data_IF_507407915597
#
_entry.id   IF_507407915597
#
_cell.length_a   1.000
_cell.length_b   1.000
_cell.length_c   1.000
_cell.angle_alpha   90.00
_cell.angle_beta   90.00
_cell.angle_gamma   90.00
#
_symmetry.space_group_name_H-M   'P 1'
#
loop_
_entity.id
_entity.type
_entity.pdbx_description
1 polymer ?
#
# COMPACT_ATOMS: atom_id res chain seq x y z
N UNK A 1 -7.07 -9.48 -4.05
CA UNK A 1 -6.33 -9.21 -3.13
C UNK A 1 -7.25 -8.00 -2.14
N UNK A 2 -7.42 -8.34 -0.91
CA UNK A 2 -7.62 -7.33 0.03
C UNK A 2 -7.40 -6.06 0.26
N UNK A 3 -7.91 -4.85 0.15
CA UNK A 3 -7.77 -3.39 0.40
C UNK A 3 -6.36 -3.32 1.65
N UNK A 4 -6.54 -3.77 2.92
CA UNK A 4 -5.41 -4.07 3.29
C UNK A 4 -4.52 -4.75 3.11
N UNK A 5 -4.16 -5.81 1.85
CA UNK A 5 -3.15 -6.54 1.19
C UNK A 5 -2.15 -5.34 0.31
N UNK A 6 -3.14 -4.64 -0.16
CA UNK A 6 -3.11 -3.21 -0.82
C UNK A 6 -2.08 -2.20 -0.19
N UNK A 7 -2.53 -1.97 1.07
CA UNK A 7 -1.78 -1.20 1.84
C UNK A 7 -0.82 -1.88 2.69
N UNK A 8 -0.63 -2.89 2.79
CA UNK A 8 0.67 -3.84 3.06
C UNK A 8 1.92 -3.57 2.06
N UNK A 9 1.27 -4.09 0.99
CA UNK A 9 2.15 -3.59 -0.15
C UNK A 9 2.79 -2.32 -0.64
N UNK A 10 1.83 -1.08 -0.85
CA UNK A 10 2.57 -0.08 -0.46
C UNK A 10 3.68 0.72 0.63
N UNK A 11 2.63 -0.07 1.99
CA UNK A 11 3.91 0.26 2.76
C UNK A 11 5.62 0.06 2.67
N UNK A 12 5.82 -1.67 2.19
CA UNK A 12 6.05 -2.06 2.46
C UNK A 12 7.49 -1.69 1.38
N UNK A 13 6.93 -1.28 0.25
CA UNK A 13 7.40 -0.21 -0.97
C UNK A 13 8.05 0.89 -0.35
N UNK A 14 7.07 1.57 0.46
CA UNK A 14 7.57 2.82 0.47
C UNK A 14 8.92 2.69 1.91
N UNK A 15 8.82 1.25 2.83
CA UNK A 15 9.83 0.66 3.72
C UNK A 15 11.33 0.93 2.55
N UNK A 16 11.67 0.36 1.47
CA UNK A 16 12.77 0.00 0.59
C UNK A 16 12.96 1.57 -0.23
N UNK A 17 12.09 1.72 -0.83
CA UNK A 17 11.96 3.70 -1.85
C UNK A 17 11.66 4.62 -1.19
N UNK A 18 12.33 4.95 0.05
CA UNK A 18 12.02 5.80 0.84
C UNK A 18 12.73 7.41 0.05
N UNK A 19 11.79 8.58 0.76
CA UNK A 19 11.84 9.67 0.26
C UNK A 19 13.87 10.38 0.32
N UNK A 20 14.27 9.65 0.97
CA UNK A 20 15.93 9.72 0.89
C UNK A 20 16.75 8.70 0.35
N UNK A 21 16.03 7.80 -0.81
CA UNK A 21 17.06 6.69 -0.97
C UNK A 21 17.52 7.55 -2.34
N UNK A 22 18.83 6.81 -2.60
CA UNK A 22 19.83 7.33 -3.37
C UNK A 22 19.41 7.35 -5.14
N UNK A 23 18.24 6.59 -5.67
CA UNK A 23 18.26 6.06 -6.77
C UNK A 23 16.91 6.15 -7.40
N UNK A 24 15.76 5.47 -6.53
CA UNK A 24 14.29 5.32 -6.94
C UNK A 24 13.73 6.01 -5.12
N UNK A 25 12.66 6.97 -5.54
CA UNK A 25 12.13 7.20 -3.83
C UNK A 25 10.29 7.35 -4.24
N UNK A 26 9.87 7.51 -3.13
CA UNK A 26 8.20 7.17 -3.26
C UNK A 26 8.32 8.09 -2.90
N UNK A 27 8.01 9.52 -3.23
CA UNK A 27 7.44 10.81 -2.66
C UNK A 27 5.89 10.77 -1.98
N UNK A 28 5.10 9.43 -2.29
CA UNK A 28 3.86 9.94 -1.30
C UNK A 28 3.27 8.87 -2.60
N UNK A 29 2.06 8.69 -1.51
CA UNK A 29 1.42 6.82 -1.89
C UNK A 29 0.02 6.97 -1.24
N UNK A 30 -1.01 6.58 -2.01
CA UNK A 30 -2.43 6.19 -1.24
C UNK A 30 -2.89 4.90 -2.21
N UNK A 31 -4.23 4.58 -1.90
CA UNK A 31 -4.61 3.33 -2.88
C UNK A 31 -4.38 3.46 -3.69
N UNK A 32 -5.27 4.31 -4.43
CA UNK A 32 -5.30 4.84 -5.87
C UNK A 32 -3.89 5.26 -6.82
N UNK A 33 -3.13 6.13 -6.11
CA UNK A 33 -2.00 6.73 -6.91
C UNK A 33 -0.97 6.52 -5.99
N UNK A 34 0.10 6.55 -7.03
CA UNK A 34 1.93 6.16 -6.40
C UNK A 34 2.69 7.29 -7.03
N UNK A 35 3.05 8.22 -6.60
CA UNK A 35 4.21 9.22 -6.92
C UNK A 35 5.44 9.12 -6.68
N UNK A 36 6.46 8.65 -7.76
CA UNK A 36 7.71 8.67 -7.62
C UNK A 36 8.64 9.45 -8.16
N UNK A 37 9.94 9.27 -7.40
CA UNK A 37 11.04 9.92 -8.42
C UNK A 37 11.84 9.31 -8.53
N UNK A 38 12.75 9.51 -9.92
CA UNK A 38 13.72 8.41 -10.59
C UNK A 38 15.26 9.69 -10.11
N UNK A 39 16.23 9.44 -9.54
CA UNK A 39 17.34 10.09 -9.72
C UNK A 39 18.41 10.02 -11.04
N UNK A 40 18.05 10.82 -11.99
CA UNK A 40 18.96 11.06 -12.91
C UNK A 40 20.92 11.79 -12.39
N UNK A 41 21.64 10.60 -13.09
CA UNK A 41 23.30 11.27 -12.62
C UNK A 41 23.37 12.45 -13.14
N UNK A 42 24.16 13.17 -12.62
CA UNK A 42 24.09 14.54 -13.06
C UNK A 42 24.94 14.80 -14.42
N UNK A 43 24.83 15.43 -15.25
CA UNK A 43 25.52 15.68 -16.59
C UNK A 43 26.54 15.53 -16.42
N UNK A 44 27.88 15.29 -17.36
CA UNK A 44 29.11 15.05 -17.45
C UNK A 44 29.10 15.68 -19.03
N UNK A 45 30.42 17.16 -18.90
CA UNK A 45 31.20 17.62 -17.87
C UNK A 45 30.33 18.96 -16.97
N UNK A 46 30.94 18.57 -15.91
CA UNK A 46 30.57 19.76 -14.38
C UNK A 46 30.36 21.38 -14.84
N UNK A 47 29.68 21.71 -15.93
CA UNK A 47 29.21 22.66 -17.15
C UNK A 47 28.24 23.43 -15.88
N UNK A 48 27.71 22.86 -15.54
CA UNK A 48 26.00 23.25 -14.83
C UNK A 48 26.23 23.09 -13.04
N UNK A 49 26.22 24.33 -12.44
CA UNK A 49 26.10 23.84 -10.83
C UNK A 49 24.93 23.05 -10.77
N UNK A 50 23.75 22.61 -11.22
CA UNK A 50 22.96 22.44 -10.92
C UNK A 50 23.14 20.81 -11.38
N UNK A 51 22.40 19.69 -10.30
CA UNK A 51 21.98 18.35 -10.89
C UNK A 51 20.70 18.51 -11.64
N UNK A 52 20.26 17.83 -12.26
CA UNK A 52 19.23 17.60 -14.02
C UNK A 52 18.28 17.27 -12.27
N UNK A 53 16.98 17.83 -12.77
CA UNK A 53 15.41 17.35 -11.70
C UNK A 53 15.31 15.99 -11.66
N UNK A 54 15.16 15.28 -11.20
CA UNK A 54 14.53 13.84 -11.34
C UNK A 54 13.68 13.93 -11.88
N UNK A 55 13.57 12.20 -12.57
CA UNK A 55 12.28 11.93 -13.40
C UNK A 55 10.97 11.69 -12.58
N UNK A 56 10.32 12.32 -12.80
CA UNK A 56 8.82 12.03 -11.89
C UNK A 56 7.57 11.05 -12.60
N UNK A 57 7.70 9.91 -12.03
CA UNK A 57 6.51 9.06 -12.43
C UNK A 57 5.33 9.19 -11.62
N UNK A 58 4.31 8.82 -12.01
CA UNK A 58 3.20 8.56 -11.83
C UNK A 58 2.16 6.92 -12.05
N UNK A 59 1.96 6.46 -10.89
CA UNK A 59 1.35 5.48 -10.78
C UNK A 59 -0.49 5.36 -10.45
N UNK A 60 -0.99 4.86 -11.32
CA UNK A 60 -2.49 4.70 -10.70
C UNK A 60 -3.39 3.77 -10.95
N UNK A 61 -3.30 3.13 -9.60
CA UNK A 61 -3.72 1.63 -9.35
C UNK A 61 -5.36 1.18 -9.18
N UNK A 62 -5.79 0.69 -10.50
CA UNK A 62 -7.39 0.81 -10.53
C UNK A 62 -7.75 0.26 -9.48
N UNK A 63 -9.22 0.09 -9.37
CA UNK A 63 -10.23 -0.55 -8.12
C UNK A 63 -10.17 -2.24 -8.33
N UNK A 64 -10.01 -2.49 -9.82
CA UNK A 64 -9.81 -3.86 -10.11
C UNK A 64 -9.01 -4.90 -9.63
N UNK A 65 -7.49 -3.92 -8.90
CA UNK A 65 -6.13 -5.00 -8.83
C UNK A 65 -6.61 -5.83 -8.08
N UNK A 66 -5.80 -7.00 -8.06
CA UNK A 66 -4.84 -7.07 -9.06
C UNK A 66 -5.12 -7.89 -10.42
N UNK A 67 -6.15 -7.81 -10.86
CA UNK A 67 -7.01 -8.23 -11.91
C UNK A 67 -6.51 -7.61 -13.14
N UNK A 68 -6.74 -6.45 -13.01
CA UNK A 68 -6.27 -5.42 -13.77
C UNK A 68 -5.01 -4.62 -13.49
N UNK A 69 -3.93 -4.42 -14.65
CA UNK A 69 -2.37 -3.79 -14.00
C UNK A 69 -2.59 -2.38 -13.62
N UNK A 70 -1.79 -2.16 -12.48
CA UNK A 70 -1.52 -0.63 -12.72
C UNK A 70 -1.21 0.28 -14.13
N UNK A 71 -1.35 1.41 -14.22
CA UNK A 71 -1.39 2.29 -14.78
C UNK A 71 0.10 3.68 -14.74
N UNK A 72 1.13 3.37 -15.66
CA UNK A 72 1.85 4.20 -15.45
C UNK A 72 2.46 5.45 -16.47
N UNK A 73 2.59 6.44 -15.94
CA UNK A 73 2.92 7.66 -16.33
C UNK A 73 3.93 7.87 -15.86
N UNK A 74 4.69 9.46 -16.90
CA UNK A 74 6.15 9.92 -16.69
C UNK A 74 5.79 11.61 -17.19
N UNK A 75 6.46 12.06 -16.18
CA UNK A 75 6.41 13.53 -16.77
C UNK A 75 7.58 14.32 -17.10
N UNK A 76 7.92 13.54 -18.30
CA UNK A 76 8.85 14.10 -19.64
C UNK A 76 8.84 13.52 -20.85
N UNK A 77 9.53 14.47 -21.75
CA UNK A 77 9.22 14.33 -22.74
C UNK A 77 9.83 13.22 -24.06
N UNK A 78 10.93 12.37 -23.28
CA UNK A 78 11.96 11.63 -23.57
C UNK A 78 10.66 10.47 -24.28
N UNK A 79 11.34 10.47 -25.98
CA UNK A 79 10.97 9.12 -26.28
C UNK A 79 11.11 7.63 -25.81
N UNK A 80 12.54 8.00 -25.78
CA UNK A 80 12.68 6.32 -24.97
C UNK A 80 11.77 5.99 -23.85
N UNK A 81 11.76 7.05 -22.67
CA UNK A 81 10.81 6.19 -21.47
C UNK A 81 9.15 6.24 -21.83
N UNK A 82 8.60 7.00 -23.01
CA UNK A 82 7.71 6.38 -23.64
C UNK A 82 7.61 5.19 -24.20
N UNK A 83 8.43 4.82 -25.16
CA UNK A 83 8.90 3.40 -25.18
C UNK A 83 9.18 2.43 -24.17
N UNK A 84 9.72 2.59 -23.01
CA UNK A 84 10.04 1.58 -21.80
C UNK A 84 8.29 1.77 -21.62
N UNK A 85 7.47 2.55 -21.26
CA UNK A 85 6.55 2.42 -20.86
C UNK A 85 5.09 1.58 -21.50
N UNK A 86 5.28 1.76 -22.24
CA UNK A 86 4.68 0.75 -23.94
C UNK A 86 4.96 -0.36 -23.38
N UNK A 87 6.05 -0.74 -23.43
CA UNK A 87 6.82 -2.70 -22.84
C UNK A 87 6.04 -2.33 -22.07
N UNK A 88 6.07 -1.93 -20.95
CA UNK A 88 5.55 -1.72 -19.40
C UNK A 88 3.97 -2.96 -19.51
N UNK A 89 3.28 -1.91 -20.39
CA UNK A 89 1.95 -2.32 -20.86
C UNK A 89 1.49 -3.37 -21.14
N UNK A 90 2.56 -3.84 -22.33
CA UNK A 90 2.48 -5.10 -23.07
C UNK A 90 2.87 -6.22 -22.41
N UNK A 91 3.43 -6.29 -21.61
CA UNK A 91 3.86 -7.62 -20.25
C UNK A 91 2.64 -7.78 -19.73
N UNK A 92 1.48 -8.34 -20.67
CA UNK A 92 0.47 -9.02 -20.23
C UNK A 92 0.16 -10.17 -18.84
N UNK A 93 1.37 -10.92 -18.63
CA UNK A 93 0.97 -11.35 -17.59
C UNK A 93 1.59 -10.53 -15.70
N UNK A 94 2.21 -9.56 -15.60
CA UNK A 94 3.05 -9.07 -15.05
C UNK A 94 1.75 -7.52 -14.04
N UNK A 95 0.66 -8.41 -13.74
CA UNK A 95 0.05 -7.40 -12.85
C UNK A 95 0.02 -6.63 -11.58
N UNK A 96 1.21 -7.01 -11.17
CA UNK A 96 1.70 -6.63 -9.54
C UNK A 96 2.34 -5.73 -10.10
N UNK A 97 2.15 -4.68 -8.62
CA UNK A 97 2.66 -3.47 -8.51
C UNK A 97 4.17 -3.51 -8.47
N UNK A 98 4.53 -4.46 -7.16
CA UNK A 98 5.69 -4.83 -6.99
C UNK A 98 6.88 -5.09 -8.42
N UNK A 99 6.15 -6.39 -8.91
CA UNK A 99 6.56 -6.98 -9.94
C UNK A 99 7.20 -5.89 -11.39
N UNK A 100 5.81 -4.79 -11.67
CA UNK A 100 5.91 -4.20 -12.51
C UNK A 100 6.80 -2.83 -12.13
N UNK A 101 7.04 -2.56 -10.72
CA UNK A 101 7.91 -1.54 -10.37
C UNK A 101 9.39 -2.13 -10.33
N UNK A 102 9.81 -3.13 -10.10
CA UNK A 102 11.21 -3.78 -10.42
C UNK A 102 11.54 -3.90 -11.75
N UNK A 103 10.60 -4.31 -12.73
CA UNK A 103 10.73 -4.38 -13.96
C UNK A 103 11.14 -2.48 -14.41
N UNK A 104 10.45 -1.47 -14.42
CA UNK A 104 10.62 -0.24 -14.67
C UNK A 104 11.83 0.37 -13.80
N UNK A 105 12.31 -0.03 -12.85
CA UNK A 105 13.77 0.80 -12.05
C UNK A 105 14.58 -0.17 -12.85
N UNK A 106 14.48 -1.31 -13.17
CA UNK A 106 15.46 -1.64 -13.43
C UNK A 106 15.89 -1.62 -15.56
N UNK A 107 14.86 -1.40 -15.91
CA UNK A 107 14.54 -1.04 -17.30
C UNK A 107 14.92 0.92 -17.51
N UNK A 108 15.01 1.88 -16.53
CA UNK A 108 15.47 2.90 -16.51
C UNK A 108 16.62 2.87 -15.83
N UNK A 109 17.27 2.23 -14.52
CA UNK A 109 18.67 1.38 -14.81
C UNK A 109 19.26 1.47 -15.80
N UNK A 110 18.64 0.92 -17.11
CA UNK A 110 19.33 0.12 -18.50
C UNK A 110 19.50 1.43 -19.16
N UNK A 111 18.62 2.17 -18.88
CA UNK A 111 18.40 3.21 -20.13
C UNK A 111 19.39 4.39 -19.30
N UNK A 112 19.40 4.45 -18.65
CA UNK A 112 20.42 6.06 -18.25
C UNK A 112 22.03 5.19 -17.49
N UNK A 113 21.97 4.24 -17.65
CA UNK A 113 23.28 3.33 -17.56
C UNK A 113 24.15 3.39 -16.52
N UNK A 114 22.90 3.22 -15.20
CA UNK A 114 23.44 3.16 -14.12
C UNK A 114 23.29 1.94 -13.58
N UNK A 115 24.19 1.44 -12.38
CA UNK A 115 24.69 0.37 -11.89
C UNK A 115 22.76 -0.16 -11.09
N UNK A 116 22.35 -1.30 -11.36
CA UNK A 116 21.28 -1.73 -10.77
C UNK A 116 21.49 -1.84 -8.92
N UNK A 117 20.57 -1.32 -8.14
CA UNK A 117 20.58 -1.22 -6.23
C UNK A 117 19.90 -2.41 -6.01
N UNK A 118 20.63 -2.84 -4.80
CA UNK A 118 20.61 -4.13 -3.92
C UNK A 118 19.15 -4.24 -3.60
N UNK A 119 18.50 -3.00 -3.11
CA UNK A 119 17.10 -2.47 -3.37
C UNK A 119 16.02 -2.84 -4.14
N UNK A 120 16.82 -3.40 -5.33
CA UNK A 120 15.72 -3.91 -5.89
C UNK A 120 15.47 -5.55 -6.07
N UNK A 121 16.39 -6.08 -5.39
CA UNK A 121 16.16 -7.30 -4.88
C UNK A 121 15.27 -8.02 -3.99
N UNK A 122 15.66 -6.81 -2.77
CA UNK A 122 14.25 -6.59 -2.05
C UNK A 122 12.71 -6.82 -2.36
N UNK A 123 12.12 -6.34 -3.48
CA UNK A 123 11.13 -6.39 -4.19
C UNK A 123 10.64 -8.09 -4.19
N UNK A 124 12.26 -9.21 -4.13
CA UNK A 124 11.39 -10.38 -4.13
C UNK A 124 11.05 -10.83 -3.00
N UNK A 125 10.96 -10.26 -1.94
CA UNK A 125 10.81 -10.67 -0.46
C UNK A 125 9.16 -10.64 -0.18
N UNK A 126 9.01 -11.50 0.64
CA UNK A 126 7.33 -11.06 0.54
C UNK A 126 6.88 -10.55 1.80
N UNK A 127 5.92 -10.15 1.38
CA UNK A 127 5.42 -8.65 2.49
C UNK A 127 5.09 -8.86 3.86
N UNK A 128 6.02 -8.21 4.95
CA UNK A 128 5.93 -8.51 6.06
C UNK A 128 5.11 -8.36 6.55
N UNK A 129 3.76 -9.28 7.17
CA UNK A 129 2.66 -10.01 7.69
C UNK A 129 2.95 -10.00 9.04
N UNK A 130 2.26 -8.73 9.38
CA UNK A 130 2.61 -8.71 11.07
C UNK A 130 1.24 -9.26 11.67
N UNK A 131 1.06 -10.43 11.72
CA UNK A 131 0.27 -11.61 12.57
C UNK A 131 0.73 -12.81 12.53
N UNK A 132 1.29 -12.90 14.43
CA UNK A 132 1.41 -14.17 14.99
C UNK A 132 0.26 -15.45 14.95
N UNK A 133 0.83 -16.57 14.16
CA UNK A 133 0.17 -18.10 14.53
C UNK A 133 0.92 -18.97 14.16
N UNK A 134 1.62 -19.58 15.26
CA UNK A 134 1.72 -21.03 15.22
C UNK A 134 3.11 -21.37 14.16
N UNK A 135 4.36 -21.43 14.40
CA UNK A 135 5.19 -22.03 14.83
C UNK A 135 6.41 -22.06 14.85
N UNK A 136 7.12 -22.80 16.21
CA UNK A 136 8.54 -22.29 16.86
C UNK A 136 9.42 -22.38 15.75
N UNK A 137 10.85 -21.85 16.31
CA UNK A 137 11.69 -21.88 16.53
C UNK A 137 12.94 -21.08 16.44
N UNK A 138 12.85 -20.37 18.08
CA UNK A 138 14.56 -19.80 18.63
C UNK A 138 15.46 -18.80 17.11
N UNK A 139 15.69 -17.76 17.82
CA UNK A 139 16.80 -16.68 18.60
C UNK A 139 16.66 -15.19 18.58
N UNK A 140 16.92 -15.02 19.90
CA UNK A 140 17.47 -14.31 20.73
C UNK A 140 17.05 -12.61 20.74
N UNK A 141 16.52 -12.14 21.79
CA UNK A 141 16.84 -10.54 22.66
C UNK A 141 16.86 -9.84 21.49
N UNK A 142 15.08 -8.99 22.03
CA UNK A 142 15.26 -7.38 23.04
C UNK A 142 16.11 -6.70 22.55
N UNK A 143 15.93 -5.06 22.72
CA UNK A 143 14.82 -4.35 23.18
C UNK A 143 15.04 -2.65 22.66
N UNK A 144 14.10 -2.06 22.53
CA UNK A 144 14.48 -0.61 22.63
C UNK A 144 12.85 -0.19 22.06
N UNK A 145 11.82 -0.30 22.73
CA UNK A 145 10.54 0.84 22.83
C UNK A 145 11.39 2.07 23.55
N UNK A 146 11.54 2.81 22.55
CA UNK A 146 11.37 4.57 23.44
C UNK A 146 11.81 5.44 22.60
N UNK A 147 10.66 6.37 21.76
CA UNK A 147 10.42 8.20 22.26
C UNK A 147 8.68 8.26 22.51
N UNK A 148 8.64 8.24 23.36
CA UNK A 148 7.13 9.35 24.14
C UNK A 148 7.81 10.46 23.76
N UNK A 149 7.16 11.63 22.88
CA UNK A 149 7.55 13.10 22.72
C UNK A 149 6.37 13.59 23.05
N UNK A 150 5.51 13.70 24.18
CA UNK A 150 4.48 14.69 24.47
C UNK A 150 3.86 16.21 23.29
N UNK A 151 2.87 15.92 22.56
CA UNK A 151 2.12 17.25 23.11
C UNK A 151 0.66 17.23 23.66
N UNK A 152 0.13 16.97 24.54
CA UNK A 152 -1.74 17.23 25.27
C UNK A 152 -1.87 18.47 25.75
N UNK A 153 -2.13 19.09 24.96
CA UNK A 153 -2.66 20.75 25.23
C UNK A 153 -4.10 21.05 24.63
N UNK A 154 -4.94 20.76 24.85
CA UNK A 154 -6.16 21.07 24.03
C UNK A 154 -7.07 20.67 23.10
N UNK A 155 -7.57 19.61 23.85
CA UNK A 155 -9.03 19.75 23.10
C UNK A 155 -10.57 19.14 24.06
N UNK A 156 -10.26 19.98 25.38
CA UNK A 156 -11.67 19.93 26.40
C UNK A 156 -12.76 18.97 25.87
N UNK A 157 -12.59 18.01 26.71
CA UNK A 157 -13.87 17.36 27.40
C UNK A 157 -14.90 17.82 27.57
N UNK A 158 -15.19 17.44 25.98
CA UNK A 158 -17.49 17.41 25.59
C UNK A 158 -17.23 16.16 26.86
N UNK A 159 -18.06 16.42 28.10
CA UNK A 159 -19.21 15.87 28.59
C UNK A 159 -20.40 15.47 28.25
N UNK A 160 -20.29 14.08 27.05
CA UNK A 160 -21.80 13.60 27.04
C UNK A 160 -22.18 13.21 28.11
N UNK A 161 -23.42 14.62 28.60
CA UNK A 161 -24.10 13.92 28.92
C UNK A 161 -25.24 13.19 29.10
N UNK A 162 -25.04 12.17 29.77
CA UNK A 162 -26.36 10.46 29.67
C UNK A 162 -27.41 11.52 29.75
N UNK A 163 -28.67 11.31 28.61
CA UNK A 163 -30.04 11.49 28.82
C UNK A 163 -30.77 10.25 28.79
N UNK A 164 -31.66 10.15 29.96
CA UNK A 164 -32.14 8.91 29.84
C UNK A 164 -32.76 8.27 28.54
N UNK A 165 -33.33 6.98 28.34
CA UNK A 165 -33.89 6.60 27.51
C UNK A 165 -34.81 6.60 27.04
N UNK A 166 -35.27 7.49 26.72
CA UNK A 166 -36.75 8.25 25.82
C UNK A 166 -37.15 6.86 24.95
N UNK A 167 -38.00 6.18 25.47
CA UNK A 167 -39.32 4.81 25.27
C UNK A 167 -39.64 5.56 24.03
N UNK A 168 -39.80 5.35 22.64
CA UNK A 168 -40.17 5.87 21.21
C UNK A 168 -39.54 4.63 19.93
N UNK A 169 -40.85 3.81 20.10
CA UNK A 169 -40.84 3.33 19.02
C UNK A 169 -40.77 3.98 17.88
N UNK A 170 -39.76 3.67 16.83
CA UNK A 170 -40.52 3.50 15.62
C UNK A 170 -39.23 2.62 14.65
N UNK A 171 -39.73 1.48 13.89
CA UNK A 171 -39.17 0.90 13.36
C UNK A 171 -38.96 1.47 12.08
N UNK A 172 -37.76 0.79 11.32
CA UNK A 172 -37.28 1.00 10.02
C UNK A 172 -37.22 -0.54 9.55
N UNK A 173 -37.97 -1.62 9.62
CA UNK A 173 -38.02 -3.03 8.99
C UNK A 173 -38.81 -3.02 7.90
N UNK A 174 -39.16 -2.20 7.43
CA UNK A 174 -39.56 -2.33 5.77
C UNK A 174 -38.77 -2.71 4.52
N UNK A 175 -38.07 -3.93 4.62
CA UNK A 175 -36.81 -4.25 3.62
C UNK A 175 -37.04 -6.64 4.02
N UNK A 176 -37.75 -6.78 4.97
CA UNK A 176 -36.86 -7.69 4.87
C UNK A 176 -37.70 -8.74 5.37
N UNK A 177 -38.03 -9.98 3.74
CA UNK A 177 -39.25 -10.57 4.06
C UNK A 177 -39.42 -11.35 5.46
N UNK A 178 -40.36 -11.80 6.39
CA UNK A 178 -40.48 -12.15 7.14
C UNK A 178 -39.80 -13.73 7.47
N UNK A 179 -39.74 -14.66 6.41
CA UNK A 179 -38.87 -15.48 5.92
C UNK A 179 -37.47 -16.04 6.56
N UNK A 180 -36.84 -14.44 6.34
CA UNK A 180 -35.36 -14.06 6.28
C UNK A 180 -35.19 -13.87 7.53
N UNK A 181 -36.09 -13.40 8.30
CA UNK A 181 -35.69 -12.93 9.85
C UNK A 181 -35.92 -14.02 10.23
N UNK A 182 -36.61 -15.36 10.14
CA UNK A 182 -36.84 -16.54 11.05
C UNK A 182 -35.54 -17.52 10.56
N UNK A 183 -35.10 -17.37 9.35
CA UNK A 183 -34.12 -18.07 9.07
C UNK A 183 -32.49 -17.43 9.88
N UNK A 184 -32.38 -16.50 10.14
CA UNK A 184 -31.26 -15.76 10.84
C UNK A 184 -31.23 -16.10 12.32
N UNK A 185 -32.83 -16.06 12.51
CA UNK A 185 -32.92 -16.43 14.53
C UNK A 185 -33.04 -18.02 14.24
N UNK A 186 -33.01 -18.90 13.38
CA UNK A 186 -32.62 -20.40 13.19
C UNK A 186 -31.01 -20.39 13.35
N UNK A 187 -30.62 -19.83 12.44
CA UNK A 187 -29.14 -19.49 12.04
C UNK A 187 -28.67 -19.68 13.79
N UNK A 188 -28.58 -18.33 14.20
CA UNK A 188 -28.29 -18.36 15.53
C UNK A 188 -28.32 -19.03 16.36
N UNK A 189 -29.49 -19.52 16.28
CA UNK A 189 -29.81 -20.86 17.68
C UNK A 189 -28.74 -21.96 17.48
N UNK A 190 -28.66 -22.32 16.14
CA UNK A 190 -27.82 -23.32 15.63
C UNK A 190 -26.63 -23.02 16.33
N UNK A 191 -26.06 -21.78 15.82
CA UNK A 191 -24.20 -21.71 16.80
C UNK A 191 -24.56 -21.82 17.67
N UNK A 192 -25.31 -21.38 18.80
CA UNK A 192 -25.49 -21.58 20.34
C UNK A 192 -25.43 -22.74 20.92
N UNK A 193 -26.12 -23.20 19.95
CA UNK A 193 -26.24 -25.35 20.46
C UNK A 193 -24.54 -26.14 19.86
N UNK A 194 -23.81 -25.69 18.76
CA UNK A 194 -22.80 -25.85 18.52
C UNK A 194 -21.60 -25.90 19.49
N UNK A 195 -21.82 -24.47 19.84
CA UNK A 195 -20.80 -24.42 21.29
C UNK A 195 -21.10 -24.93 22.76
N UNK A 196 -22.29 -25.58 22.67
CA UNK A 196 -22.61 -25.88 23.88
C UNK A 196 -22.76 -27.59 24.22
N UNK A 197 -22.29 -28.22 23.09
CA UNK A 197 -21.86 -29.49 22.39
C UNK A 197 -20.57 -30.28 22.71
N UNK A 198 -19.95 -29.50 22.92
CA UNK A 198 -18.12 -29.77 23.38
C UNK A 198 -18.11 -30.29 24.41
#
# INVERSE_FOLDING_TARGET
MSVSGLKAELKFLASIFDKNHERFRIVSWKLDELHCQFLLPPPAPPSSPHSPPPLTLHCNITESYPSSSPIWFVDSDDPNLTSVLERLEDTKSNNSLRQQLKWLICELCRLYNLPKHLDVEMLDQPIPTGQNGTTEEVTSEEEEEEEMAEDIEDLDHYEMKEEEPVSGKKSEDEGIEKENLAILEKIRKTQRQDHLNV
#
